data_IF_440877659669
#
_entry.id   IF_440877659669
#
_cell.length_a   1.000
_cell.length_b   1.000
_cell.length_c   1.000
_cell.angle_alpha   90.00
_cell.angle_beta   90.00
_cell.angle_gamma   90.00
#
_symmetry.space_group_name_H-M   'P 1'
#
loop_
_entity.id
_entity.type
_entity.pdbx_description
1 polymer ?
#
# COMPACT_ATOMS: atom_id res chain seq x y z
N UNK A 1 2.07 -33.07 2.39
CA UNK A 1 1.70 -31.85 1.41
C UNK A 1 2.71 -30.66 2.11
N UNK A 2 2.60 -29.80 0.84
CA UNK A 2 4.02 -29.18 0.98
C UNK A 2 4.24 -28.16 1.32
N UNK A 3 5.12 -27.33 2.01
CA UNK A 3 5.37 -25.99 2.61
C UNK A 3 5.15 -25.25 2.21
N UNK A 4 3.88 -24.77 2.47
CA UNK A 4 3.05 -22.90 2.06
C UNK A 4 4.36 -22.28 2.58
N UNK A 5 4.69 -21.76 1.72
CA UNK A 5 5.80 -19.98 2.30
C UNK A 5 5.20 -19.09 0.67
N UNK A 6 3.86 -18.75 1.26
CA UNK A 6 3.46 -18.01 0.13
C UNK A 6 2.49 -16.62 0.89
N UNK A 7 2.59 -16.10 1.73
CA UNK A 7 2.31 -14.91 1.67
C UNK A 7 2.86 -13.50 2.37
N UNK A 8 2.25 -12.72 1.55
CA UNK A 8 3.15 -11.41 1.18
C UNK A 8 1.83 -10.24 1.19
N UNK A 9 2.66 -9.23 2.25
CA UNK A 9 1.58 -8.19 2.84
C UNK A 9 2.67 -6.81 2.11
N UNK A 10 2.14 -5.74 1.88
CA UNK A 10 2.88 -4.30 1.61
C UNK A 10 1.59 -3.11 2.42
N UNK A 11 1.70 -2.72 3.58
CA UNK A 11 0.66 -1.57 3.42
C UNK A 11 1.69 0.30 3.96
N UNK A 12 2.16 1.02 3.43
CA UNK A 12 2.77 2.28 3.82
C UNK A 12 1.31 2.89 4.62
N UNK A 13 2.24 3.60 5.44
CA UNK A 13 0.64 5.12 5.79
C UNK A 13 2.13 6.05 6.22
N UNK A 14 1.91 7.63 5.82
CA UNK A 14 1.90 8.72 5.72
C UNK A 14 1.17 9.72 6.25
N UNK A 15 1.23 10.19 7.13
CA UNK A 15 -0.15 11.45 7.53
C UNK A 15 0.40 12.05 8.51
N UNK A 16 0.28 13.37 8.50
CA UNK A 16 0.54 14.44 9.73
C UNK A 16 -0.88 15.51 9.99
N UNK A 17 -0.64 16.36 11.20
CA UNK A 17 -1.54 17.11 11.89
C UNK A 17 -1.34 18.36 10.78
N UNK A 18 -1.91 18.72 9.93
CA UNK A 18 -1.94 19.84 9.20
C UNK A 18 -2.84 21.09 10.12
N UNK A 19 -2.92 22.14 9.50
CA UNK A 19 -3.78 23.16 10.39
C UNK A 19 -5.19 22.65 9.89
N UNK A 20 -5.34 22.34 8.91
CA UNK A 20 -6.88 21.94 8.50
C UNK A 20 -6.76 20.25 8.99
N UNK A 21 -6.56 19.75 9.65
CA UNK A 21 -6.65 18.41 10.40
C UNK A 21 -6.04 17.60 9.69
N UNK A 22 -6.18 15.85 9.45
CA UNK A 22 -5.17 15.19 9.63
C UNK A 22 -5.15 14.87 8.06
N UNK A 23 -4.44 14.56 7.53
CA UNK A 23 -3.74 14.74 6.07
C UNK A 23 -2.91 13.47 6.02
N UNK A 24 -3.18 12.76 4.86
CA UNK A 24 -2.89 10.94 5.08
C UNK A 24 -2.95 10.52 3.64
N UNK A 25 -1.82 9.74 3.67
CA UNK A 25 -1.77 9.02 1.74
C UNK A 25 -1.39 7.76 2.92
N UNK A 26 -2.27 6.86 2.35
CA UNK A 26 -2.26 4.84 2.76
C UNK A 26 -2.47 4.30 1.53
N UNK A 27 -1.34 3.21 1.39
CA UNK A 27 -1.73 2.31 0.65
C UNK A 27 -1.65 1.12 1.26
N UNK A 28 -2.25 0.04 0.76
CA UNK A 28 -2.13 -1.67 1.00
C UNK A 28 -2.46 -2.76 0.15
N UNK A 29 -1.67 -3.52 0.15
CA UNK A 29 -1.51 -4.82 -0.85
C UNK A 29 -1.39 -5.77 0.28
N UNK A 30 -2.58 -6.59 -0.14
CA UNK A 30 -3.41 -7.86 0.28
C UNK A 30 -2.58 -9.34 -0.23
N UNK A 31 -2.25 -10.35 0.18
CA UNK A 31 -1.49 -11.94 -0.62
C UNK A 31 -2.24 -11.85 -1.72
N UNK A 32 -3.71 -12.07 -1.66
CA UNK A 32 -4.73 -12.31 -3.30
C UNK A 32 -4.36 -10.96 -3.90
N UNK A 33 -3.65 -10.11 -4.14
CA UNK A 33 -3.30 -8.73 -5.35
C UNK A 33 -3.78 -7.76 -4.98
N UNK A 34 -5.18 -7.59 -4.23
CA UNK A 34 -6.20 -6.60 -3.90
C UNK A 34 -5.17 -5.28 -3.20
N UNK A 35 -4.90 -4.09 -4.04
CA UNK A 35 -4.15 -3.22 -3.62
C UNK A 35 -5.74 -2.00 -3.44
N UNK A 36 -5.28 -1.66 -1.98
CA UNK A 36 -6.77 -0.70 -1.93
C UNK A 36 -5.74 0.65 -1.13
N UNK A 37 -6.07 1.53 -2.08
CA UNK A 37 -5.64 3.13 -2.05
C UNK A 37 -6.53 4.46 -1.27
N UNK A 38 -5.79 4.91 -0.38
CA UNK A 38 -6.43 6.31 0.35
C UNK A 38 -5.59 7.74 0.48
N UNK A 39 -6.18 8.34 -0.18
CA UNK A 39 -5.88 9.95 0.06
C UNK A 39 -6.72 10.66 0.60
N UNK A 40 -6.10 11.42 1.77
CA UNK A 40 -6.70 12.55 2.18
C UNK A 40 -5.81 13.54 1.90
N UNK A 41 -5.78 14.67 1.23
CA UNK A 41 -4.92 15.57 1.33
C UNK A 41 -5.62 17.21 1.81
N UNK A 42 -6.81 16.54 1.99
CA UNK A 42 -7.76 17.88 2.12
C UNK A 42 -7.05 19.25 1.17
N UNK A 43 -6.76 19.67 0.12
CA UNK A 43 -6.74 20.30 -0.54
C UNK A 43 -7.48 21.27 -1.28
N UNK A 44 -8.16 21.98 -1.47
CA UNK A 44 -9.02 22.99 -1.69
C UNK A 44 -10.40 22.21 -1.48
N UNK A 45 -10.39 21.51 -0.13
CA UNK A 45 -11.99 20.82 0.07
C UNK A 45 -11.84 19.44 -1.17
N UNK A 46 -10.98 19.12 -1.10
CA UNK A 46 -11.23 17.54 -2.20
C UNK A 46 -12.08 16.59 -1.22
N UNK A 47 -12.47 15.84 -1.49
CA UNK A 47 -13.62 14.35 -1.04
C UNK A 47 -11.98 13.75 -0.98
N UNK A 48 -11.44 12.87 0.27
CA UNK A 48 -10.93 11.73 0.18
C UNK A 48 -11.18 10.65 -0.81
N UNK A 49 -9.88 10.16 -1.50
CA UNK A 49 -9.70 9.52 -2.49
C UNK A 49 -9.64 8.13 -2.26
N UNK A 50 -10.77 7.04 -2.44
CA UNK A 50 -10.02 5.77 -2.38
C UNK A 50 -10.31 5.19 -3.19
N UNK A 51 -9.76 4.22 -3.41
CA UNK A 51 -9.71 3.40 -5.08
C UNK A 51 -9.34 1.98 -4.55
N UNK A 52 -9.91 1.00 -5.16
CA UNK A 52 -9.25 -0.57 -4.98
C UNK A 52 -9.37 -1.04 -6.87
N UNK A 53 -8.27 -2.07 -6.79
CA UNK A 53 -8.36 -2.73 -7.74
C UNK A 53 -7.03 -3.64 -7.24
N UNK A 54 -7.64 -4.95 -8.38
CA UNK A 54 -6.76 -5.88 -8.04
C UNK A 54 -5.85 -5.71 -9.23
N UNK A 55 -4.27 -6.31 -8.65
CA UNK A 55 -2.95 -6.48 -10.04
C UNK A 55 -2.42 -7.63 -9.68
N UNK A 56 -2.28 -7.80 -11.16
CA UNK A 56 -0.98 -9.02 -12.06
C UNK A 56 -0.27 -9.52 -11.14
N UNK A 57 0.02 -10.91 -10.64
CA UNK A 57 0.91 -11.99 -10.01
C UNK A 57 2.12 -11.24 -10.60
N UNK A 58 2.49 -10.53 -12.19
CA UNK A 58 3.50 -9.86 -12.15
C UNK A 58 4.32 -8.77 -11.46
N UNK A 59 3.17 -8.04 -11.20
CA UNK A 59 3.38 -6.95 -9.96
C UNK A 59 3.29 -7.46 -8.54
N UNK A 60 3.20 -7.89 -8.13
CA UNK A 60 3.37 -8.90 -6.87
C UNK A 60 4.65 -9.15 -6.65
N UNK A 61 5.27 -9.94 -7.89
CA UNK A 61 6.54 -10.79 -7.39
C UNK A 61 7.50 -8.82 -7.88
N UNK A 62 7.01 -8.21 -8.43
CA UNK A 62 8.32 -6.71 -8.61
C UNK A 62 7.96 -5.83 -7.46
N UNK A 63 6.78 -6.04 -6.63
CA UNK A 63 7.11 -5.13 -5.45
C UNK A 63 7.58 -6.35 -4.32
N UNK A 64 7.72 -7.89 -4.44
CA UNK A 64 8.59 -8.14 -3.41
C UNK A 64 10.26 -8.33 -4.04
N UNK A 65 10.42 -8.01 -5.19
CA UNK A 65 12.12 -7.98 -5.37
C UNK A 65 12.07 -6.30 -5.05
N UNK A 66 11.56 -5.64 -5.15
CA UNK A 66 12.45 -4.13 -4.93
C UNK A 66 12.20 -4.15 -3.13
N UNK A 67 11.34 -4.83 -2.07
CA UNK A 67 11.61 -4.88 -0.99
C UNK A 67 12.99 -5.33 -0.56
N UNK A 68 13.28 -6.62 -1.44
CA UNK A 68 13.93 -7.56 -1.32
C UNK A 68 15.60 -6.64 -1.33
N UNK A 69 15.65 -6.34 -2.58
CA UNK A 69 16.87 -5.60 -2.94
C UNK A 69 17.14 -3.84 -2.32
N UNK A 70 16.08 -3.46 -1.76
CA UNK A 70 16.43 -2.84 -0.61
C UNK A 70 17.19 -2.63 0.91
N UNK A 71 17.25 -3.93 0.83
CA UNK A 71 17.68 -4.52 2.08
C UNK A 71 16.46 -4.04 3.11
N UNK A 72 15.72 -3.20 3.64
CA UNK A 72 14.75 -2.94 4.61
C UNK A 72 14.13 -3.85 5.45
N UNK A 73 14.33 -4.89 5.04
CA UNK A 73 14.22 -6.61 6.17
C UNK A 73 15.78 -6.81 7.20
N UNK A 74 16.78 -6.52 6.62
CA UNK A 74 18.22 -6.71 7.18
C UNK A 74 17.78 -5.81 9.16
#
# INVERSE_FOLDING_TARGET
>A
MAVTTDDFYIRYYVGHMGKFGHEFLEYELSPEGKLRYANNSNYKNDSMIRKEVHVSSSLMKEFKRIILESEILK
#
